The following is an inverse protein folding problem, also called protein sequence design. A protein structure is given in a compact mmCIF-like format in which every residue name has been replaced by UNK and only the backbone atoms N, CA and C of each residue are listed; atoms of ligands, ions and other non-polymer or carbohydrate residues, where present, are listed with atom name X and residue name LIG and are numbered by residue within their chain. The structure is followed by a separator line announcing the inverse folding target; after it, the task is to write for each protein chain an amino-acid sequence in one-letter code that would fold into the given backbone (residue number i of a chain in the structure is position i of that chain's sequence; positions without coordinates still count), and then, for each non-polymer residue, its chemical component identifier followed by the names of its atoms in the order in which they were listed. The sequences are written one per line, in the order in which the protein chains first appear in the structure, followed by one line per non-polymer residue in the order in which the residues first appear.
data_IF_271543839930
#
_entry.id   IF_271543839930
#
_cell.length_a   1.000
_cell.length_b   1.000
_cell.length_c   1.000
_cell.angle_alpha   90.00
_cell.angle_beta   90.00
_cell.angle_gamma   90.00
#
_symmetry.space_group_name_H-M   'P 1'
#
loop_
_entity.id
_entity.type
_entity.pdbx_description
1 polymer ?
#
# COMPACT_ATOMS: atom_id res chain seq x y z
N UNK A 1 -11.05 22.01 -12.68
CA UNK A 1 -9.99 22.58 -12.18
C UNK A 1 -10.01 21.81 -10.10
N UNK A 2 -8.43 21.84 -9.84
CA UNK A 2 -8.57 21.10 -8.38
C UNK A 2 -7.94 19.72 -8.49
N UNK A 3 -7.34 19.62 -9.22
CA UNK A 3 -5.89 18.05 -9.56
C UNK A 3 -5.02 18.75 -8.39
N UNK A 4 -5.23 17.91 -7.03
CA UNK A 4 -4.51 17.84 -5.99
C UNK A 4 -3.69 16.29 -6.45
N UNK A 5 -2.74 16.59 -7.11
CA UNK A 5 -1.65 15.95 -7.14
C UNK A 5 -0.79 15.62 -5.88
N UNK A 6 -1.22 14.74 -4.41
CA UNK A 6 -0.72 14.30 -3.95
C UNK A 6 0.20 13.16 -4.19
N UNK A 7 1.23 13.85 -5.36
CA UNK A 7 2.34 12.88 -5.22
C UNK A 7 3.25 13.39 -4.08
N UNK A 8 3.96 12.45 -3.35
CA UNK A 8 4.31 12.17 -2.37
C UNK A 8 5.64 12.41 -2.62
N UNK A 9 6.00 13.48 -3.31
CA UNK A 9 8.32 13.69 -3.77
C UNK A 9 7.85 14.40 -2.29
N UNK A 10 8.44 14.50 -1.24
CA UNK A 10 9.01 14.49 -0.15
C UNK A 10 8.36 15.38 0.76
N UNK A 11 7.28 14.95 1.61
CA UNK A 11 6.86 15.70 3.02
C UNK A 11 6.46 15.30 4.17
N UNK A 12 7.15 15.43 5.37
CA UNK A 12 6.54 15.00 6.62
C UNK A 12 7.19 13.30 6.14
N UNK A 13 8.46 13.27 7.53
CA UNK A 13 8.59 12.17 7.91
C UNK A 13 7.43 11.58 9.16
N UNK A 14 6.49 10.74 8.52
CA UNK A 14 5.68 9.91 9.09
C UNK A 14 6.26 8.63 9.70
N UNK A 15 6.62 8.61 10.66
CA UNK A 15 6.91 7.18 11.70
C UNK A 15 6.57 6.11 11.12
N UNK A 16 7.00 5.55 10.12
CA UNK A 16 6.06 4.20 9.65
C UNK A 16 6.93 3.46 10.62
N UNK A 17 6.32 2.32 10.77
CA UNK A 17 6.78 1.40 12.03
C UNK A 17 7.29 0.36 11.06
N UNK A 18 8.72 -0.11 10.86
CA UNK A 18 9.77 -1.20 10.34
C UNK A 18 9.57 -2.62 10.98
N UNK A 19 8.65 -2.56 11.28
CA UNK A 19 8.05 -4.01 12.12
C UNK A 19 6.47 -4.48 10.97
N UNK A 20 5.54 -2.84 11.19
CA UNK A 20 4.23 -3.38 10.19
C UNK A 20 4.59 -3.71 8.88
N UNK A 21 5.12 -2.82 8.39
CA UNK A 21 6.25 -3.00 6.56
C UNK A 21 6.93 -4.32 7.08
N UNK A 22 7.75 -4.76 7.85
CA UNK A 22 8.15 -6.41 7.54
C UNK A 22 7.41 -7.10 7.15
N UNK A 23 6.33 -6.89 8.18
CA UNK A 23 4.85 -8.56 8.37
C UNK A 23 4.10 -7.94 7.06
N UNK A 24 4.00 -7.07 6.54
CA UNK A 24 3.20 -7.09 5.18
C UNK A 24 3.88 -7.63 4.54
N UNK A 25 5.19 -7.47 3.98
CA UNK A 25 5.86 -7.40 3.03
C UNK A 25 5.97 -9.18 3.27
N UNK A 26 6.15 -10.05 4.45
CA UNK A 26 6.55 -11.27 4.37
C UNK A 26 5.04 -11.66 4.34
N UNK A 27 3.92 -11.31 4.93
CA UNK A 27 2.27 -11.90 4.42
C UNK A 27 2.29 -12.03 3.14
N UNK A 28 2.70 -11.28 2.44
CA UNK A 28 2.10 -10.93 0.93
C UNK A 28 3.31 -12.04 0.15
N UNK A 29 4.05 -12.40 0.95
CA UNK A 29 4.77 -13.60 0.16
C UNK A 29 5.52 -13.78 -1.16
N UNK A 30 5.56 -12.42 -1.44
CA UNK A 30 6.04 -11.61 -2.82
C UNK A 30 5.49 -11.38 -3.84
N UNK A 31 3.87 -11.75 -3.57
CA UNK A 31 3.25 -11.66 -4.76
C UNK A 31 2.49 -10.10 -4.22
N UNK A 32 2.42 -9.81 -5.24
CA UNK A 32 1.23 -7.93 -5.08
C UNK A 32 -0.07 -8.34 -4.63
N UNK A 33 -0.09 -7.71 -3.67
CA UNK A 33 -2.14 -7.80 -3.13
C UNK A 33 -3.07 -6.42 -3.70
N UNK A 34 -2.60 -6.04 -4.87
CA UNK A 34 -3.32 -5.63 -5.84
C UNK A 34 -3.53 -6.31 -7.13
N UNK A 35 -2.41 -6.86 -8.08
CA UNK A 35 -3.02 -7.35 -8.87
C UNK A 35 -2.76 -8.65 -9.14
N UNK A 36 -1.98 -9.53 -7.56
CA UNK A 36 -1.78 -10.73 -7.70
C UNK A 36 -0.95 -11.41 -8.10
N UNK A 37 0.21 -10.59 -8.90
CA UNK A 37 1.46 -10.71 -9.58
C UNK A 37 2.53 -10.95 -8.74
N UNK A 38 3.45 -11.68 -9.35
CA UNK A 38 4.95 -11.43 -8.39
C UNK A 38 5.32 -10.42 -8.55
N UNK A 39 6.36 -10.12 -7.78
CA UNK A 39 7.49 -9.07 -7.46
C UNK A 39 8.13 -8.93 -8.74
N UNK A 40 8.45 -8.11 -9.41
CA UNK A 40 8.89 -7.83 -11.04
C UNK A 40 10.38 -8.16 -10.89
N UNK A 41 10.99 -8.39 -9.32
CA UNK A 41 12.28 -8.53 -9.57
C UNK A 41 12.91 -9.12 -7.44
N UNK A 42 13.78 -9.00 -8.05
CA UNK A 42 14.76 -9.70 -6.00
C UNK A 42 15.78 -8.57 -5.60
N UNK A 43 15.61 -8.44 -4.17
CA UNK A 43 16.61 -7.28 -3.72
C UNK A 43 18.15 -8.37 -3.97
N UNK A 44 18.90 -7.61 -3.77
CA UNK A 44 20.59 -7.74 -3.98
C UNK A 44 20.59 -9.28 -2.96
N UNK A 45 19.85 -9.79 -1.73
CA UNK A 45 19.72 -11.13 -1.24
C UNK A 45 19.23 -12.11 -1.57
N UNK A 46 18.54 -11.94 -2.79
CA UNK A 46 17.57 -12.82 -3.82
C UNK A 46 15.96 -13.57 -3.25
N UNK A 47 15.61 -11.82 -2.42
CA UNK A 47 13.69 -12.00 -2.07
C UNK A 47 13.03 -10.83 -2.97
N UNK A 48 11.73 -11.23 -2.66
CA UNK A 48 10.99 -10.43 -3.97
C UNK A 48 10.45 -9.09 -3.09
N UNK A 49 11.16 -8.13 -4.09
CA UNK A 49 10.81 -6.97 -3.76
C UNK A 49 9.29 -6.04 -3.83
N UNK A 50 9.21 -5.93 -2.42
CA UNK A 50 7.33 -5.30 -3.01
C UNK A 50 7.55 -3.78 -1.91
N UNK A 51 6.72 -3.40 -1.80
CA UNK A 51 6.61 -1.80 -1.05
C UNK A 51 5.61 -1.87 -0.18
N UNK A 52 5.67 -1.31 1.18
CA UNK A 52 4.75 -1.55 2.03
C UNK A 52 3.83 -0.40 1.61
N UNK A 53 2.36 -0.38 1.58
CA UNK A 53 1.81 1.18 1.11
C UNK A 53 0.09 1.39 2.28
N UNK A 54 0.19 2.11 2.85
CA UNK A 54 -0.92 2.75 3.75
C UNK A 54 -2.05 3.01 2.55
N UNK A 55 -3.15 1.74 2.78
CA UNK A 55 -4.34 2.07 2.26
C UNK A 55 -5.06 3.51 2.35
N UNK A 56 -5.55 4.19 3.33
CA UNK A 56 -5.89 5.28 3.90
C UNK A 56 -4.37 5.56 4.36
N UNK A 57 -3.73 7.17 3.70
CA UNK A 57 -2.58 7.58 3.60
C UNK A 57 -2.30 8.18 5.50
N UNK A 58 -1.43 8.36 5.51
CA UNK A 58 -0.91 8.61 6.71
C UNK A 58 -1.02 10.12 6.99
N UNK A 59 -1.19 10.97 5.77
CA UNK A 59 -1.29 12.26 5.49
C UNK A 59 -2.72 12.55 5.59
N UNK A 60 -3.74 11.64 5.37
CA UNK A 60 -5.04 12.14 5.34
C UNK A 60 -5.75 10.97 6.73
N UNK A 61 -4.55 10.96 8.04
CA UNK A 61 -5.34 10.21 9.46
C UNK A 61 -5.33 8.83 9.19
N UNK A 62 -4.66 8.36 8.66
CA UNK A 62 -4.23 6.78 8.25
C UNK A 62 -3.57 6.45 9.34
N UNK A 63 -3.71 5.12 9.89
CA UNK A 63 -2.92 4.57 11.03
C UNK A 63 -1.75 3.65 10.46
N UNK A 64 -1.24 3.65 11.30
CA UNK A 64 0.67 2.54 10.65
C UNK A 64 -0.49 1.28 11.20
N UNK A 65 -0.95 0.57 11.12
CA UNK A 65 -1.20 -0.79 11.25
C UNK A 65 -1.92 -2.09 10.48
N UNK A 66 -1.44 -3.37 10.68
CA UNK A 66 -1.33 -4.15 9.79
C UNK A 66 -2.63 -4.35 8.81
N UNK A 67 -3.43 -3.82 9.34
CA UNK A 67 -5.14 -3.73 8.35
C UNK A 67 -4.74 -2.35 7.56
N UNK A 68 -4.43 -1.15 7.82
CA UNK A 68 -4.34 -0.16 7.27
C UNK A 68 -3.36 -0.71 6.12
N UNK A 69 -2.20 -1.82 5.83
CA UNK A 69 -1.42 -1.72 4.88
C UNK A 69 -1.50 -2.86 3.97
N UNK A 70 -0.75 -2.65 3.06
CA UNK A 70 -0.76 -4.13 1.97
C UNK A 70 1.09 -3.52 1.35
N UNK A 71 1.45 -5.02 0.64
CA UNK A 71 2.48 -4.97 0.15
C UNK A 71 2.02 -5.19 -1.53
N UNK A 72 3.02 -4.24 -1.90
CA UNK A 72 2.44 -3.81 -3.62
C UNK A 72 4.03 -3.96 -4.12
N UNK A 73 3.79 -4.67 -5.57
CA UNK A 73 5.07 -3.97 -6.50
C UNK A 73 5.29 -2.70 -6.87
N UNK A 74 5.99 -2.34 -7.44
CA UNK A 74 6.78 -0.79 -7.58
C UNK A 74 5.83 0.07 -8.60
N UNK A 75 5.02 -0.91 -9.42
CA UNK A 75 4.62 -0.61 -10.95
C UNK A 75 2.90 -0.25 -10.04
N UNK A 76 2.17 -0.97 -8.91
CA UNK A 76 1.50 -0.99 -8.18
C UNK A 76 1.07 0.42 -7.22
N UNK A 77 2.35 0.23 -6.46
CA UNK A 77 2.49 1.23 -5.74
C UNK A 77 2.51 2.92 -5.92
N UNK A 78 3.49 2.89 -7.34
CA UNK A 78 2.86 4.12 -8.08
C UNK A 78 1.89 4.42 -8.53
N UNK A 79 1.23 3.58 -8.75
CA UNK A 79 -0.35 3.50 -9.49
C UNK A 79 -0.90 4.15 -8.15
N UNK A 80 -1.18 3.60 -6.99
CA UNK A 80 -2.16 3.83 -5.91
C UNK A 80 -1.82 5.11 -5.33
N UNK A 81 -0.03 5.84 -5.86
CA UNK A 81 -0.14 7.19 -5.30
C UNK A 81 -0.80 8.63 -6.50
N UNK A 82 -0.68 7.85 -7.90
CA UNK A 82 -0.53 8.32 -8.90
C UNK A 82 -2.36 9.04 -9.10
N UNK A 83 -3.05 7.44 -9.33
CA UNK A 83 -3.91 7.37 -9.63
C UNK A 83 -4.98 7.60 -8.86
N UNK A 84 -4.71 6.98 -7.07
CA UNK A 84 -5.89 6.81 -6.34
C UNK A 84 -7.16 6.44 -6.78
N UNK A 85 -7.29 4.91 -7.34
CA UNK A 85 -8.64 4.38 -7.62
C UNK A 85 -9.26 3.97 -6.75
N UNK A 86 -10.64 4.13 -6.51
CA UNK A 86 -11.43 3.36 -5.07
C UNK A 86 -11.67 2.22 -5.53
N UNK A 87 -11.44 1.77 -7.11
CA UNK A 87 -12.35 0.20 -7.13
C UNK A 87 -10.52 -0.71 -6.66
N UNK A 88 -9.13 -0.07 -7.07
CA UNK A 88 -7.77 -0.41 -6.33
C UNK A 88 -7.79 -0.70 -4.95
N UNK A 89 -8.58 0.76 -4.61
CA UNK A 89 -8.51 0.88 -2.47
C UNK A 89 -9.45 -0.10 -1.68
N UNK A 90 -10.33 -0.58 -2.67
CA UNK A 90 -11.67 -1.55 -2.36
C UNK A 90 -10.80 -2.83 -2.37
N UNK A 91 -10.12 -3.22 -2.80
CA UNK A 91 -9.48 -4.68 -3.60
C UNK A 91 -8.26 -4.43 -2.56
N UNK A 92 -7.27 -3.52 -2.40
CA UNK A 92 -6.42 -3.78 -1.14
C UNK A 92 -6.79 -3.42 0.49
N UNK A 93 -8.40 -3.32 0.48
CA UNK A 93 -8.87 -3.12 1.97
C UNK A 93 -9.33 -4.81 1.93
N UNK A 94 -9.99 -5.29 0.69
CA UNK A 94 -10.46 -6.38 0.86
C UNK A 94 -9.30 -7.52 1.07
N UNK A 95 -7.63 -7.48 1.18
CA UNK A 95 -6.52 -8.41 0.89
C UNK A 95 -6.28 -7.96 2.36
N UNK A 96 -6.28 -7.02 3.00
CA UNK A 96 -5.82 -6.68 4.53
C UNK A 96 -6.77 -7.25 5.08
N UNK A 97 -7.61 -7.56 4.87
CA UNK A 97 -8.72 -8.49 5.80
C UNK A 97 -10.29 -7.44 6.65
N UNK A 98 -10.08 -6.16 5.54
CA UNK A 98 -11.71 -5.26 6.06
C UNK A 98 -13.23 -6.15 5.66
N UNK A 99 -13.47 -6.67 6.55
CA UNK A 99 -14.92 -7.00 6.86
C UNK A 99 -15.92 -6.28 6.10
N UNK A 100 -15.69 -5.01 6.04
CA UNK A 100 -16.75 -4.09 6.20
C UNK A 100 -15.78 -2.26 5.03
N UNK A 101 -15.44 -2.71 3.87
CA UNK A 101 -14.64 -1.07 3.14
C UNK A 101 -15.79 -0.44 2.28
N UNK A 102 -17.38 -0.92 2.68
CA UNK A 102 -18.12 0.48 2.17
C UNK A 102 -18.57 1.56 3.36
N UNK A 103 -18.34 1.03 4.73
CA UNK A 103 -18.56 2.14 4.80
C UNK A 103 -17.57 3.19 5.72
N UNK A 104 -16.40 3.46 4.90
CA UNK A 104 -15.62 4.19 4.93
C UNK A 104 -14.65 4.93 3.82
N UNK A 105 -15.54 5.12 3.16
CA UNK A 105 -15.14 5.15 1.77
C UNK A 105 -15.24 7.30 1.85
N UNK A 106 -13.40 7.27 2.52
CA UNK A 106 -12.92 8.53 2.79
C UNK A 106 -12.52 9.29 1.26
#
# INVERSE_FOLDING_TARGET
MNGRFFICLIESVSMANPYVSAFVKKRANGVCELYEQPAHFNDKNGKPYLECHHIKFLSQGGLDTIENCVALCVVCHKKAHIVDDPEDRLKMMKKAGFDNPLQEVW
#
